data_IF_350900867506
#
_entry.id   IF_350900867506
#
_cell.length_a   1.000
_cell.length_b   1.000
_cell.length_c   1.000
_cell.angle_alpha   90.00
_cell.angle_beta   90.00
_cell.angle_gamma   90.00
#
_symmetry.space_group_name_H-M   'P 1'
#
loop_
_entity.id
_entity.type
_entity.pdbx_description
1 polymer ?
#
# COMPACT_ATOMS: atom_id res chain seq x y z
N UNK A 1 -13.67 20.59 15.41
CA UNK A 1 -12.36 19.84 15.14
C UNK A 1 -11.29 20.02 14.81
N UNK A 2 -10.03 20.07 15.87
CA UNK A 2 -9.02 21.21 15.09
C UNK A 2 -8.51 20.32 13.34
N UNK A 3 -7.67 21.58 12.95
CA UNK A 3 -6.68 21.27 11.58
C UNK A 3 -5.94 19.43 11.82
N UNK A 4 -5.62 19.44 12.47
CA UNK A 4 -5.01 18.04 13.02
C UNK A 4 -5.72 16.99 13.48
N UNK A 5 -6.94 17.09 14.17
CA UNK A 5 -7.84 16.15 13.86
C UNK A 5 -8.17 15.55 12.49
N UNK A 6 -8.61 16.75 11.79
CA UNK A 6 -8.90 16.20 10.21
C UNK A 6 -7.76 15.39 9.68
N UNK A 7 -6.36 15.92 9.56
CA UNK A 7 -5.63 15.58 8.84
C UNK A 7 -5.19 14.01 9.82
N UNK A 8 -5.32 13.83 10.87
CA UNK A 8 -5.15 12.66 11.41
C UNK A 8 -6.08 11.48 10.86
N UNK A 9 -7.62 11.78 11.35
CA UNK A 9 -8.62 10.86 10.71
C UNK A 9 -8.35 10.61 9.16
N UNK A 10 -8.05 11.58 8.24
CA UNK A 10 -7.69 11.20 6.86
C UNK A 10 -6.16 10.24 6.24
N UNK A 11 -5.03 10.07 7.48
CA UNK A 11 -3.97 9.61 7.41
C UNK A 11 -4.86 8.11 7.84
N UNK A 12 -5.44 8.07 8.32
CA UNK A 12 -5.92 6.68 8.94
C UNK A 12 -7.03 5.62 8.00
N UNK A 13 -7.88 6.81 7.23
CA UNK A 13 -8.67 6.34 6.13
C UNK A 13 -7.75 5.97 4.91
N UNK A 14 -6.90 6.78 4.65
CA UNK A 14 -6.13 6.42 3.53
C UNK A 14 -5.03 5.71 3.69
N UNK A 15 -4.43 4.81 4.83
CA UNK A 15 -3.62 3.89 5.00
C UNK A 15 -4.98 2.61 4.85
N UNK A 16 -6.07 2.58 5.68
CA UNK A 16 -7.67 1.59 5.41
C UNK A 16 -7.93 1.33 4.09
N UNK A 17 -7.55 2.29 3.65
CA UNK A 17 -7.85 1.79 1.70
C UNK A 17 -6.27 1.58 1.20
N UNK A 18 -5.38 2.15 1.26
CA UNK A 18 -4.17 1.66 0.83
C UNK A 18 -3.75 -0.08 1.19
N UNK A 19 -4.39 -0.46 2.67
CA UNK A 19 -4.07 -2.19 2.67
C UNK A 19 -5.23 -2.61 2.61
N UNK A 20 -6.66 -2.34 2.02
CA UNK A 20 -7.73 -2.87 1.70
C UNK A 20 -7.42 -3.50 0.31
N UNK A 21 -7.21 -2.72 -0.45
CA UNK A 21 -6.82 -2.73 -2.18
C UNK A 21 -5.47 -3.56 -2.13
N UNK A 22 -4.62 -3.74 -1.27
CA UNK A 22 -3.44 -4.38 -1.26
C UNK A 22 -4.13 -6.07 -0.97
N UNK A 23 -4.81 -6.39 -0.01
CA UNK A 23 -5.60 -7.57 0.29
C UNK A 23 -6.58 -7.98 -0.74
N UNK A 24 -7.39 -7.03 -0.99
CA UNK A 24 -8.19 -7.95 -1.77
C UNK A 24 -7.41 -8.04 -3.48
N UNK A 25 -6.49 -7.38 -4.19
CA UNK A 25 -5.50 -7.47 -5.23
C UNK A 25 -5.00 -9.02 -4.71
N UNK A 26 -4.67 -9.39 -3.66
CA UNK A 26 -3.84 -10.39 -3.34
C UNK A 26 -4.34 -11.70 -3.01
N UNK A 27 -5.57 -11.89 -2.39
CA UNK A 27 -6.72 -12.55 -1.66
C UNK A 27 -8.07 -13.03 -2.85
N UNK A 28 -8.61 -12.04 -3.57
CA UNK A 28 -9.60 -12.06 -3.86
C UNK A 28 -9.46 -12.20 -5.60
N UNK A 29 -8.10 -11.04 -5.99
CA UNK A 29 -8.78 -10.84 -7.50
C UNK A 29 -7.65 -12.04 -8.03
N UNK A 30 -5.97 -12.35 -7.38
CA UNK A 30 -5.11 -12.69 -7.94
C UNK A 30 -5.28 -14.18 -7.79
N UNK A 31 -6.36 -15.01 -7.15
CA UNK A 31 -6.48 -16.50 -7.30
C UNK A 31 -8.31 -16.33 -7.88
N UNK A 32 -9.11 -15.35 -8.29
CA UNK A 32 -9.86 -15.95 -9.12
C UNK A 32 -9.35 -15.82 -10.48
N UNK A 33 -8.55 -14.70 -10.76
CA UNK A 33 -7.87 -15.17 -12.04
C UNK A 33 -6.85 -16.07 -12.33
N UNK A 34 -6.57 -17.15 -11.41
CA UNK A 34 -5.73 -18.41 -11.50
C UNK A 34 -7.11 -19.05 -12.20
N UNK A 35 -8.72 -18.99 -11.67
CA UNK A 35 -9.31 -20.03 -12.13
C UNK A 35 -9.85 -20.02 -13.46
N UNK A 36 -10.42 -18.42 -13.54
CA UNK A 36 -10.92 -17.97 -14.88
C UNK A 36 -9.75 -18.50 -16.08
N UNK A 37 -8.76 -18.10 -16.09
CA UNK A 37 -7.88 -18.14 -17.26
C UNK A 37 -6.61 -18.98 -16.65
N UNK A 38 -7.27 -20.33 -17.29
CA UNK A 38 -6.38 -21.70 -17.01
C UNK A 38 -5.10 -21.16 -18.05
N UNK A 39 -4.94 -20.74 -19.09
CA UNK A 39 -3.98 -20.42 -19.68
C UNK A 39 -2.86 -19.11 -19.45
N UNK A 40 -1.41 -19.47 -19.17
CA UNK A 40 -1.01 -18.82 -18.21
C UNK A 40 -0.59 -17.23 -19.38
N UNK A 41 -0.42 -17.22 -21.01
CA UNK A 41 -0.48 -16.14 -21.54
C UNK A 41 -1.78 -15.36 -21.72
N UNK A 42 -2.77 -15.94 -21.37
CA UNK A 42 -3.81 -15.28 -21.21
C UNK A 42 -3.86 -14.51 -19.41
N UNK A 43 -3.67 -15.24 -19.35
CA UNK A 43 -3.76 -15.35 -17.35
C UNK A 43 -3.04 -13.46 -17.23
N UNK A 44 -1.51 -13.92 -17.84
CA UNK A 44 -0.89 -12.81 -17.72
C UNK A 44 -1.26 -11.49 -18.06
N UNK A 45 -1.42 -11.60 -19.41
CA UNK A 45 -1.90 -9.97 -20.35
C UNK A 45 -3.13 -9.64 -19.44
N UNK A 46 -4.13 -10.27 -18.32
CA UNK A 46 -5.38 -9.56 -18.28
C UNK A 46 -5.00 -8.83 -16.37
N UNK A 47 -3.83 -9.86 -16.15
CA UNK A 47 -3.20 -9.50 -14.80
C UNK A 47 -2.37 -8.30 -15.24
N UNK A 48 -1.73 -7.95 -16.47
CA UNK A 48 -0.83 -6.70 -16.49
C UNK A 48 -2.26 -5.56 -17.32
N UNK A 49 -3.02 -5.75 -17.52
CA UNK A 49 -4.18 -4.93 -17.31
C UNK A 49 -4.66 -3.91 -16.60
N UNK A 50 -4.76 -5.21 -15.59
CA UNK A 50 -5.78 -4.60 -14.55
C UNK A 50 -4.31 -4.06 -13.22
N UNK A 51 -3.21 -4.70 -13.51
CA UNK A 51 -2.10 -3.67 -13.04
C UNK A 51 -2.06 -2.67 -13.22
N UNK A 52 -2.18 -2.01 -14.32
CA UNK A 52 -1.77 -0.64 -15.03
C UNK A 52 -3.44 -0.11 -14.44
N UNK A 53 -4.08 -0.57 -14.68
CA UNK A 53 -5.48 0.26 -13.62
C UNK A 53 -5.28 0.51 -12.02
N UNK A 54 -4.76 -0.60 -11.01
CA UNK A 54 -4.62 -0.49 -9.68
C UNK A 54 -3.14 0.71 -9.89
N UNK A 55 -2.92 0.55 -10.87
CA UNK A 55 -1.26 1.65 -10.20
C UNK A 55 -2.14 3.17 -10.84
N UNK A 56 -2.84 3.48 -11.77
CA UNK A 56 -3.69 4.60 -11.83
C UNK A 56 -3.98 4.88 -10.71
N UNK A 57 -4.92 4.38 -9.73
CA UNK A 57 -5.41 4.39 -8.54
C UNK A 57 -4.75 4.61 -7.31
N UNK A 58 -3.48 3.44 -7.20
CA UNK A 58 -2.74 3.21 -5.98
C UNK A 58 -1.96 4.54 -6.05
N UNK A 59 -0.84 4.80 -7.39
CA UNK A 59 -0.09 5.74 -7.41
C UNK A 59 -0.47 7.05 -6.67
N UNK A 60 -1.82 7.74 -7.07
CA UNK A 60 -2.25 9.24 -6.01
C UNK A 60 -2.88 8.28 -5.12
N UNK A 61 -3.40 7.41 -4.58
CA UNK A 61 -3.54 7.34 -3.23
C UNK A 61 -2.04 7.00 -2.38
N UNK A 62 -1.60 6.86 -2.71
CA UNK A 62 0.16 6.42 -1.88
C UNK A 62 1.06 7.92 -1.74
N UNK A 63 0.25 8.50 -2.60
CA UNK A 63 1.06 10.09 -2.97
C UNK A 63 0.23 10.69 -2.19
N UNK A 64 -1.19 10.81 -1.76
CA UNK A 64 -1.92 11.32 -0.92
C UNK A 64 -1.40 11.37 0.63
N UNK A 65 -1.58 9.38 0.87
CA UNK A 65 -0.83 9.04 2.03
C UNK A 65 0.46 9.53 2.48
N UNK A 66 1.35 9.65 1.76
CA UNK A 66 2.69 10.71 1.83
C UNK A 66 2.44 12.31 2.16
N UNK A 67 1.56 12.61 1.47
CA UNK A 67 1.81 14.05 2.03
C UNK A 67 0.50 14.18 3.34
N UNK A 68 -0.15 13.46 3.45
CA UNK A 68 -0.68 13.62 4.95
C UNK A 68 0.11 13.36 6.22
N UNK A 69 1.01 12.10 6.35
CA UNK A 69 2.16 11.38 7.12
C UNK A 69 3.11 12.87 7.17
N UNK A 70 3.39 13.34 5.79
CA UNK A 70 4.18 15.01 6.30
C UNK A 70 3.41 16.10 6.65
N UNK A 71 2.15 16.58 6.04
CA UNK A 71 1.62 17.36 6.95
C UNK A 71 1.46 17.16 8.27
N UNK A 72 1.22 15.91 9.06
CA UNK A 72 1.01 15.48 10.32
C UNK A 72 2.19 15.85 11.27
N UNK A 73 3.57 15.60 10.23
CA UNK A 73 4.90 16.13 11.46
C UNK A 73 5.17 17.84 11.22
N UNK A 74 4.85 17.97 9.83
CA UNK A 74 4.68 19.61 9.98
C UNK A 74 3.98 20.60 11.14
N UNK A 75 2.48 19.54 11.39
CA UNK A 75 1.68 20.62 12.01
C UNK A 75 1.65 20.12 13.48
N UNK A 76 1.94 19.05 14.16
CA UNK A 76 2.01 18.19 14.82
C UNK A 76 3.08 18.09 15.66
N UNK A 77 4.18 17.50 15.30
CA UNK A 77 6.04 17.52 15.14
C UNK A 77 5.82 15.90 14.77
N UNK A 78 6.82 15.28 14.41
CA UNK A 78 7.55 14.11 14.42
C UNK A 78 7.84 13.40 15.32
N UNK A 79 6.52 12.56 15.81
CA UNK A 79 7.13 11.73 16.89
C UNK A 79 7.19 10.55 16.06
N UNK A 80 7.96 9.11 16.89
CA UNK A 80 9.13 8.26 16.46
C UNK A 80 7.77 7.45 15.96
N UNK A 81 6.42 7.18 16.41
CA UNK A 81 5.40 6.29 15.29
C UNK A 81 4.96 6.42 14.40
N UNK A 82 5.50 8.54 13.88
CA UNK A 82 4.69 9.06 12.62
C UNK A 82 6.14 8.88 12.06
N UNK A 83 7.39 8.90 12.54
CA UNK A 83 9.04 7.97 11.62
C UNK A 83 8.86 7.49 11.06
N UNK A 84 8.71 6.22 11.84
CA UNK A 84 8.14 4.57 11.52
C UNK A 84 7.14 4.72 10.14
N UNK A 85 6.19 4.99 10.66
CA UNK A 85 4.85 5.18 9.46
C UNK A 85 5.70 5.25 8.25
N UNK A 86 6.08 6.54 8.21
CA UNK A 86 7.24 7.60 7.01
C UNK A 86 8.04 6.50 6.19
N UNK A 87 8.79 5.94 7.20
CA UNK A 87 9.92 4.86 6.69
C UNK A 87 9.36 4.00 6.20
N UNK A 88 8.14 3.16 7.02
CA UNK A 88 7.44 2.10 6.03
C UNK A 88 7.07 2.29 4.96
N UNK A 89 6.16 3.52 4.80
CA UNK A 89 5.59 3.83 3.45
C UNK A 89 6.51 3.60 2.12
N UNK A 90 7.53 4.99 2.24
CA UNK A 90 8.94 4.84 1.50
C UNK A 90 9.37 3.40 1.42
N UNK A 91 9.59 2.69 2.38
CA UNK A 91 10.45 1.09 2.43
C UNK A 91 9.20 0.47 1.28
N UNK A 92 7.94 0.29 1.40
CA UNK A 92 7.06 -0.25 0.63
C UNK A 92 6.85 0.55 -0.98
N UNK A 93 6.77 1.92 -0.82
CA UNK A 93 7.15 1.98 -2.08
C UNK A 93 8.57 2.09 -3.09
N UNK A 94 9.49 2.56 -2.63
CA UNK A 94 10.76 1.91 -2.78
C UNK A 94 10.84 0.05 -3.52
N UNK A 95 10.22 -0.66 -2.66
CA UNK A 95 10.12 -2.32 -3.17
C UNK A 95 9.29 -2.59 -3.88
N UNK A 96 7.68 -1.78 -4.33
CA UNK A 96 6.80 -2.02 -5.32
C UNK A 96 7.47 -1.44 -6.77
N UNK A 97 8.14 0.12 -6.40
CA UNK A 97 9.29 0.77 -7.80
C UNK A 97 9.92 0.12 -8.52
N UNK A 98 10.97 -0.86 -7.26
CA UNK A 98 11.74 -1.33 -7.21
C UNK A 98 11.13 -3.00 -8.50
N UNK A 99 10.48 -3.55 -7.44
CA UNK A 99 10.06 -4.47 -8.43
C UNK A 99 9.26 -4.49 -9.73
N UNK A 100 8.45 -3.24 -10.24
CA UNK A 100 7.94 -3.27 -10.98
C UNK A 100 8.97 -2.68 -12.39
N UNK A 101 10.13 -2.29 -11.84
CA UNK A 101 11.45 -1.81 -12.99
C UNK A 101 11.82 -3.38 -13.59
N UNK A 102 12.43 -4.32 -12.70
CA UNK A 102 12.61 -5.90 -12.74
C UNK A 102 12.20 -6.46 -14.08
N UNK A 103 10.52 -5.93 -14.22
CA UNK A 103 10.09 -6.56 -15.23
C UNK A 103 9.02 -8.01 -14.09
N UNK A 104 7.89 -7.52 -14.47
CA UNK A 104 7.06 -9.15 -13.59
C UNK A 104 7.05 -10.17 -14.58
N UNK A 105 8.64 -11.37 -13.98
CA UNK A 105 8.29 -12.42 -15.01
C UNK A 105 8.68 -13.57 -14.15
N UNK A 106 8.53 -12.99 -12.56
CA UNK A 106 8.82 -14.31 -11.42
C UNK A 106 7.57 -13.87 -10.32
N UNK A 107 6.88 -15.04 -10.12
CA UNK A 107 5.82 -15.31 -9.06
C UNK A 107 6.63 -14.58 -8.28
N UNK A 108 6.04 -13.25 -7.48
CA UNK A 108 6.42 -12.54 -6.12
C UNK A 108 6.92 -14.01 -5.06
N UNK A 109 7.96 -14.01 -4.28
CA UNK A 109 7.94 -14.99 -3.34
C UNK A 109 7.27 -15.28 -2.42
N UNK A 110 6.69 -16.23 -1.48
CA UNK A 110 5.65 -16.09 -0.72
C UNK A 110 6.01 -15.32 0.51
N UNK A 111 7.21 -15.24 0.71
CA UNK A 111 8.33 -14.42 1.76
C UNK A 111 7.61 -12.92 1.23
N UNK A 112 8.09 -12.41 0.45
CA UNK A 112 7.29 -10.94 -0.12
C UNK A 112 6.21 -10.59 0.57
N UNK A 113 5.35 -11.24 0.35
CA UNK A 113 3.65 -11.23 0.55
C UNK A 113 3.23 -11.53 2.37
N UNK A 114 4.21 -12.30 2.97
CA UNK A 114 4.23 -12.29 4.42
C UNK A 114 4.75 -10.53 4.80
N UNK A 115 6.02 -9.94 4.30
CA UNK A 115 6.48 -9.30 4.67
C UNK A 115 5.53 -7.91 4.56
N UNK A 116 4.85 -8.08 3.53
CA UNK A 116 4.22 -6.95 2.84
C UNK A 116 2.47 -6.44 3.49
N UNK A 117 2.41 -8.09 4.54
CA UNK A 117 1.27 -8.23 5.22
C UNK A 117 1.48 -7.87 6.70
N UNK A 118 2.76 -8.38 7.09
CA UNK A 118 3.34 -7.45 8.44
C UNK A 118 3.62 -5.82 8.46
N UNK A 119 4.26 -5.54 7.40
CA UNK A 119 4.23 -4.14 7.01
C UNK A 119 3.01 -3.35 7.38
N UNK A 120 2.17 -3.61 6.14
CA UNK A 120 0.65 -3.70 6.66
C UNK A 120 -0.55 -3.45 7.90
N UNK A 121 0.20 -4.06 8.61
CA UNK A 121 -0.65 -4.45 10.24
C UNK A 121 0.39 -3.80 10.83
N UNK A 122 1.50 -3.18 10.93
CA UNK A 122 2.46 -2.64 11.26
C UNK A 122 1.93 -1.00 11.02
N UNK A 123 2.10 -0.84 9.72
CA UNK A 123 1.56 0.60 9.65
C UNK A 123 -0.33 0.87 9.95
N UNK A 124 -1.07 0.10 9.84
CA UNK A 124 -2.39 0.11 10.62
C UNK A 124 -2.24 0.43 12.17
N UNK A 125 -1.35 0.05 13.21
CA UNK A 125 -0.77 -0.26 14.65
C UNK A 125 -0.57 0.76 14.75
N UNK A 126 0.74 1.76 13.88
CA UNK A 126 1.60 3.12 13.73
C UNK A 126 0.33 4.26 13.66
N UNK A 127 -0.20 3.85 12.70
CA UNK A 127 -1.49 4.65 12.14
C UNK A 127 -2.12 5.33 13.85
N UNK A 128 -2.81 4.29 14.19
CA UNK A 128 -3.80 4.23 15.26
C UNK A 128 -2.99 4.57 16.77
N UNK A 129 -1.73 4.03 16.93
CA UNK A 129 -0.90 4.73 18.08
C UNK A 129 -0.32 6.39 18.20
N UNK A 130 -0.43 6.48 16.50
CA UNK A 130 0.55 8.11 16.47
C UNK A 130 -0.64 9.25 16.39
N UNK A 131 -1.99 8.85 17.07
CA UNK A 131 -3.29 9.40 17.25
C UNK A 131 -3.80 9.12 18.01
N UNK A 132 -3.51 8.29 18.70
CA UNK A 132 -4.39 7.99 20.37
C UNK A 132 -3.52 9.32 21.37
#
# INVERSE_FOLDING_TARGET
MTLLSVVSALNVLLVGAWVGMYLFTTFVVSPAFAELFPAEATRRAHRRTVGRYYARVNGPLSLLLLLTVLALGVIGGFSLALGLELAMLLLIAGLVSGHMRRGAQVRPPAWLTHVTLGASALLCGLALAAHL
#
